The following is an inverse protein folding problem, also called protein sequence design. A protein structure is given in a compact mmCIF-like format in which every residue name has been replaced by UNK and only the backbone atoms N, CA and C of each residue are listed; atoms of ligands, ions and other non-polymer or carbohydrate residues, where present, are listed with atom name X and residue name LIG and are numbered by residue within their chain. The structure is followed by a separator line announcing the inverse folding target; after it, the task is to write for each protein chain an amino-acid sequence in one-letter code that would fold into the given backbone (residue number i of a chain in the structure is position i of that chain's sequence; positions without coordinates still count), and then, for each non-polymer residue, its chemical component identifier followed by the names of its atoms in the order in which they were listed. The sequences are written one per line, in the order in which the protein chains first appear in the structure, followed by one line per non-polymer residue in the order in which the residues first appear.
data_IF_523287638037
#
_entry.id   IF_523287638037
#
_cell.length_a   1.000
_cell.length_b   1.000
_cell.length_c   1.000
_cell.angle_alpha   90.00
_cell.angle_beta   90.00
_cell.angle_gamma   90.00
#
_symmetry.space_group_name_H-M   'P 1'
#
loop_
_entity.id
_entity.type
_entity.pdbx_description
1 polymer ?
#
# COMPACT_ATOMS: atom_id res chain seq x y z
N UNK A 1 -8.30 -6.56 -22.87
CA UNK A 1 -7.97 -7.93 -22.27
C UNK A 1 -7.79 -7.23 -21.05
N UNK A 2 -8.32 -7.91 -19.93
CA UNK A 2 -7.65 -7.02 -18.29
C UNK A 2 -6.99 -7.92 -18.07
N UNK A 3 -5.55 -7.01 -17.44
CA UNK A 3 -4.16 -7.66 -17.30
C UNK A 3 -3.93 -9.36 -16.13
N UNK A 4 -5.27 -9.50 -15.81
CA UNK A 4 -5.38 -10.95 -14.83
C UNK A 4 -6.04 -11.68 -16.07
N UNK A 5 -6.47 -11.52 -16.72
CA UNK A 5 -7.15 -12.57 -17.85
C UNK A 5 -5.64 -12.80 -18.59
N UNK A 6 -4.35 -11.82 -18.84
CA UNK A 6 -3.18 -12.07 -20.00
C UNK A 6 -2.40 -12.66 -19.12
N UNK A 7 -2.69 -12.55 -17.83
CA UNK A 7 -1.55 -13.45 -16.54
C UNK A 7 -2.06 -15.00 -16.56
N UNK A 8 -3.62 -15.17 -16.20
CA UNK A 8 -4.05 -16.38 -16.30
C UNK A 8 -3.61 -17.15 -17.60
N UNK A 9 -4.28 -16.42 -18.76
CA UNK A 9 -4.13 -17.19 -20.45
C UNK A 9 -2.51 -17.46 -20.49
N UNK A 10 -1.39 -16.60 -20.12
CA UNK A 10 0.02 -17.03 -20.17
C UNK A 10 0.38 -18.16 -19.01
N UNK A 11 -0.47 -18.71 -17.76
CA UNK A 11 0.11 -19.38 -16.81
C UNK A 11 -0.65 -20.47 -17.85
N UNK A 12 -1.69 -20.67 -18.44
CA UNK A 12 -2.20 -21.89 -18.86
C UNK A 12 -1.54 -22.41 -20.11
N UNK A 13 -1.04 -21.38 -21.40
CA UNK A 13 -0.35 -21.70 -21.95
C UNK A 13 1.37 -22.02 -21.66
N UNK A 14 1.41 -22.31 -20.62
CA UNK A 14 2.91 -22.19 -20.40
C UNK A 14 3.84 -20.62 -20.78
N UNK A 15 3.71 -19.89 -20.78
CA UNK A 15 4.23 -18.32 -22.13
C UNK A 15 4.12 -17.37 -20.96
N UNK A 16 4.43 -17.97 -19.31
CA UNK A 16 4.65 -16.56 -18.32
C UNK A 16 5.86 -16.36 -18.25
N UNK A 17 6.41 -15.03 -18.16
CA UNK A 17 7.80 -14.06 -18.19
C UNK A 17 8.45 -15.11 -16.81
N UNK A 18 9.27 -14.83 -16.62
CA UNK A 18 10.01 -15.25 -15.43
C UNK A 18 10.12 -14.46 -14.06
N UNK A 19 9.94 -13.11 -14.29
CA UNK A 19 9.85 -11.78 -13.73
C UNK A 19 8.80 -10.76 -13.62
N UNK A 20 8.12 -10.90 -12.86
CA UNK A 20 6.61 -10.18 -12.95
C UNK A 20 6.45 -9.24 -12.17
N UNK A 21 6.28 -7.75 -12.70
CA UNK A 21 6.16 -6.78 -11.19
C UNK A 21 5.08 -6.72 -11.50
N UNK A 22 4.20 -6.57 -10.23
CA UNK A 22 2.73 -6.48 -10.00
C UNK A 22 2.57 -5.17 -9.25
N UNK A 23 1.74 -4.16 -10.02
CA UNK A 23 1.62 -2.59 -9.34
C UNK A 23 0.03 -2.62 -9.46
N UNK A 24 -0.33 -2.18 -8.07
CA UNK A 24 -1.64 -1.91 -7.58
C UNK A 24 -1.34 -1.03 -6.67
N UNK A 25 -2.84 -0.20 -6.86
CA UNK A 25 -3.01 1.28 -5.08
C UNK A 25 -2.98 0.30 -3.74
N UNK A 26 -3.93 -1.09 -3.85
CA UNK A 26 -3.67 -1.60 -2.71
C UNK A 26 -3.15 -2.99 -3.02
N UNK A 27 -2.49 -3.08 -1.33
CA UNK A 27 -1.40 -3.88 -1.41
C UNK A 27 -2.55 -5.34 -1.26
N UNK A 28 -3.06 -5.56 -0.51
CA UNK A 28 -4.07 -6.39 -0.40
C UNK A 28 -4.16 -7.38 -1.36
N UNK A 29 -5.28 -6.05 -2.45
CA UNK A 29 -5.43 -6.80 -3.89
C UNK A 29 -4.03 -8.13 -4.78
N UNK A 30 -3.07 -6.66 -4.19
CA UNK A 30 -1.64 -7.35 -4.85
C UNK A 30 -1.40 -8.58 -4.80
N UNK A 31 -1.45 -8.90 -2.91
CA UNK A 31 -0.76 -9.79 -2.58
C UNK A 31 -1.80 -10.86 -2.75
N UNK A 32 -3.04 -11.22 -2.63
CA UNK A 32 -3.74 -11.82 -3.03
C UNK A 32 -4.38 -12.58 -4.43
N UNK A 33 -3.87 -11.25 -5.28
CA UNK A 33 -3.40 -11.62 -6.75
C UNK A 33 -2.29 -12.37 -7.12
N UNK A 34 -1.17 -12.19 -6.06
CA UNK A 34 -0.16 -13.01 -6.80
C UNK A 34 0.09 -14.78 -6.08
N UNK A 35 -0.57 -14.49 -4.81
CA UNK A 35 -0.70 -15.89 -4.06
C UNK A 35 -1.81 -16.67 -4.88
N UNK A 36 -2.79 -16.09 -5.42
CA UNK A 36 -3.42 -17.15 -6.40
C UNK A 36 -3.01 -17.18 -7.69
N UNK A 37 -2.04 -16.56 -8.29
CA UNK A 37 -1.38 -16.45 -9.32
C UNK A 37 -0.12 -18.20 -9.12
N UNK A 38 0.06 -18.08 -8.06
CA UNK A 38 0.85 -18.77 -7.58
C UNK A 38 0.77 -20.26 -6.83
N UNK A 39 -0.72 -20.09 -6.45
CA UNK A 39 -0.69 -21.84 -6.39
C UNK A 39 -1.70 -22.08 -7.50
N UNK A 40 -1.89 -21.51 -8.67
CA UNK A 40 -1.95 -22.21 -9.82
C UNK A 40 -0.91 -22.57 -9.86
N UNK A 41 0.35 -22.26 -9.83
CA UNK A 41 1.70 -22.11 -10.91
C UNK A 41 2.07 -23.63 -10.54
N UNK A 42 1.74 -23.85 -8.92
CA UNK A 42 2.40 -24.40 -8.26
C UNK A 42 1.42 -25.98 -8.23
N UNK A 43 -0.24 -25.86 -8.56
CA UNK A 43 -1.07 -26.81 -8.89
C UNK A 43 -1.23 -27.26 -6.89
N UNK A 44 -1.40 -26.25 -6.28
CA UNK A 44 -1.80 -26.68 -4.66
C UNK A 44 -2.79 -25.84 -4.08
N UNK A 45 -3.61 -25.97 -3.49
CA UNK A 45 -3.99 -25.03 -2.21
C UNK A 45 -3.68 -24.71 -0.73
N UNK A 46 -2.38 -25.52 -0.75
CA UNK A 46 -1.54 -25.24 0.53
C UNK A 46 -0.75 -24.93 0.00
N UNK A 47 -0.59 -23.41 -0.45
CA UNK A 47 0.63 -22.34 -1.27
C UNK A 47 1.43 -22.14 -0.12
N UNK A 48 1.45 -21.42 1.26
CA UNK A 48 2.31 -21.49 2.06
C UNK A 48 2.75 -22.77 2.75
N UNK A 49 2.70 -23.81 2.57
CA UNK A 49 3.39 -25.28 3.12
C UNK A 49 4.02 -26.00 1.83
N UNK A 50 3.65 -24.82 0.54
CA UNK A 50 4.54 -25.71 -0.24
C UNK A 50 6.34 -25.78 -0.12
N UNK A 51 6.98 -26.73 -0.51
CA UNK A 51 8.56 -26.55 -0.26
C UNK A 51 9.60 -26.03 -1.44
N UNK A 52 8.34 -25.18 -2.83
CA UNK A 52 9.05 -24.53 -3.88
C UNK A 52 8.37 -23.15 -3.95
N UNK A 53 7.52 -22.75 -3.01
CA UNK A 53 6.74 -21.41 -2.21
C UNK A 53 7.86 -20.71 -1.49
N UNK A 54 8.48 -19.61 -2.04
CA UNK A 54 8.99 -18.50 -1.53
C UNK A 54 8.84 -17.36 -1.24
N UNK A 55 9.07 -16.18 0.11
CA UNK A 55 8.89 -15.10 0.19
C UNK A 55 9.61 -14.05 0.80
N UNK A 56 9.77 -13.13 0.22
CA UNK A 56 10.56 -12.22 0.88
C UNK A 56 9.53 -10.86 1.30
N UNK A 57 10.15 -11.06 2.91
CA UNK A 57 9.24 -9.16 3.17
C UNK A 57 9.94 -8.18 3.83
N UNK A 58 10.03 -6.78 3.41
CA UNK A 58 10.40 -5.94 4.47
C UNK A 58 10.26 -6.36 5.86
N UNK A 59 11.97 -6.16 6.47
CA UNK A 59 11.62 -6.72 8.13
C UNK A 59 12.59 -5.15 8.83
N UNK A 60 12.25 -5.34 10.13
CA UNK A 60 13.34 -4.22 11.05
C UNK A 60 12.07 -3.10 11.46
N UNK A 61 12.12 -2.10 12.26
CA UNK A 61 11.80 -0.85 11.99
C UNK A 61 12.03 -0.04 10.71
N UNK A 62 13.28 -0.03 10.29
CA UNK A 62 13.56 0.52 8.84
C UNK A 62 12.87 0.39 7.64
N UNK A 63 11.89 -0.98 7.61
CA UNK A 63 11.45 -1.87 6.61
C UNK A 63 12.28 -1.88 5.63
N UNK A 64 12.93 -2.62 5.42
CA UNK A 64 13.97 -2.59 4.26
C UNK A 64 14.01 -4.37 3.68
N UNK A 65 14.22 -4.33 2.57
CA UNK A 65 14.65 -5.91 2.74
C UNK A 65 16.00 -5.83 2.70
N UNK A 66 16.21 -6.89 3.72
CA UNK A 66 17.83 -7.03 3.68
C UNK A 66 18.54 -7.58 3.36
N UNK A 67 19.97 -7.31 2.48
CA UNK A 67 20.75 -8.62 1.70
C UNK A 67 21.02 -9.54 2.54
N UNK A 68 21.19 -9.67 3.93
CA UNK A 68 22.15 -10.67 4.40
C UNK A 68 23.53 -10.64 4.48
N UNK A 69 23.99 -10.89 5.67
CA UNK A 69 25.62 -11.12 5.37
C UNK A 69 26.38 -12.07 4.72
N UNK A 70 27.68 -11.51 4.35
CA UNK A 70 28.44 -12.70 3.39
C UNK A 70 28.70 -14.14 4.03
N UNK A 71 29.13 -13.66 5.39
CA UNK A 71 29.85 -14.74 6.37
C UNK A 71 28.59 -15.74 7.00
N UNK A 72 27.13 -15.19 6.59
CA UNK A 72 26.64 -16.30 7.29
C UNK A 72 26.12 -17.26 6.49
N UNK A 73 26.69 -16.94 5.12
CA UNK A 73 26.64 -18.04 4.02
C UNK A 73 27.67 -19.23 4.14
N UNK A 74 28.40 -18.70 4.12
CA UNK A 74 29.64 -19.82 4.82
C UNK A 74 29.95 -20.10 6.13
N UNK A 75 28.91 -20.23 7.26
CA UNK A 75 28.55 -20.88 8.12
C UNK A 75 27.19 -22.09 8.10
N UNK A 76 26.89 -21.66 7.02
CA UNK A 76 25.36 -22.63 6.24
C UNK A 76 24.29 -22.01 7.02
N UNK A 77 23.61 -20.77 7.67
CA UNK A 77 23.01 -20.21 8.56
C UNK A 77 22.32 -18.93 7.72
N UNK A 78 22.27 -18.67 6.72
CA UNK A 78 21.57 -18.04 6.01
C UNK A 78 20.51 -17.38 6.76
N UNK A 79 20.29 -16.20 7.56
CA UNK A 79 19.30 -15.43 8.00
C UNK A 79 18.05 -15.73 7.05
N UNK A 80 16.93 -16.08 7.73
CA UNK A 80 15.62 -16.30 7.14
C UNK A 80 15.30 -14.91 6.75
N UNK A 81 14.04 -14.70 5.33
CA UNK A 81 13.70 -13.45 5.12
C UNK A 81 15.07 -12.44 4.51
N UNK A 82 15.87 -12.54 4.03
CA UNK A 82 16.55 -11.90 3.07
C UNK A 82 17.29 -12.62 1.62
N UNK A 83 17.92 -11.38 0.74
CA UNK A 83 17.71 -11.50 -0.27
C UNK A 83 18.84 -12.30 -0.80
N UNK A 84 19.53 -12.51 -0.04
CA UNK A 84 20.74 -13.63 -0.15
C UNK A 84 20.17 -15.27 0.63
N UNK A 85 19.09 -15.59 0.89
CA UNK A 85 18.68 -16.31 1.44
C UNK A 85 17.67 -17.14 0.39
N UNK A 86 16.81 -16.14 0.28
CA UNK A 86 16.08 -16.17 -1.57
C UNK A 86 16.56 -16.64 -2.37
N UNK A 87 17.94 -15.72 -2.99
CA UNK A 87 18.79 -16.16 -4.21
C UNK A 87 19.28 -17.61 -3.58
N UNK A 88 19.84 -18.28 -2.72
CA UNK A 88 20.50 -19.29 -2.45
C UNK A 88 19.29 -20.51 -2.33
N UNK A 89 18.45 -20.32 -1.88
CA UNK A 89 16.87 -20.98 -2.03
C UNK A 89 16.33 -21.43 -3.38
N UNK A 90 16.35 -20.62 -4.05
CA UNK A 90 16.23 -20.60 -5.75
C UNK A 90 17.21 -21.37 -6.81
N UNK A 91 18.24 -21.23 -6.35
CA UNK A 91 19.39 -22.17 -7.13
C UNK A 91 19.16 -23.56 -6.52
N UNK A 92 18.51 -23.78 -5.73
CA UNK A 92 18.31 -25.51 -5.61
C UNK A 92 17.55 -25.85 -6.13
N UNK A 93 17.36 -27.01 -6.68
CA UNK A 93 16.62 -27.86 -7.62
C UNK A 93 15.08 -27.79 -7.06
N UNK A 94 14.07 -27.89 -7.72
CA UNK A 94 12.81 -28.03 -7.18
C UNK A 94 12.88 -29.17 -6.43
N UNK A 95 11.86 -29.38 -5.19
CA UNK A 95 11.93 -30.47 -4.39
C UNK A 95 10.74 -31.26 -5.19
N UNK A 96 9.08 -30.45 -6.37
CA UNK A 96 8.73 -31.50 -6.60
C UNK A 96 8.56 -31.76 -7.63
N UNK A 97 9.60 -31.43 -8.44
CA UNK A 97 10.23 -31.87 -9.96
C UNK A 97 9.44 -30.60 -10.86
N UNK A 98 8.81 -29.34 -10.11
CA UNK A 98 7.91 -28.45 -11.12
C UNK A 98 8.65 -27.05 -10.81
N UNK A 99 7.95 -25.92 -10.95
CA UNK A 99 8.38 -24.45 -10.80
C UNK A 99 8.39 -24.18 -9.22
N UNK A 100 9.50 -23.25 -9.24
CA UNK A 100 9.79 -22.31 -7.89
C UNK A 100 9.12 -21.22 -8.50
N UNK A 101 8.47 -20.46 -7.12
CA UNK A 101 7.62 -19.56 -7.34
C UNK A 101 8.51 -18.65 -6.51
N UNK A 102 8.57 -17.12 -6.46
CA UNK A 102 9.10 -16.51 -5.12
C UNK A 102 8.06 -15.49 -5.25
N UNK A 103 7.78 -14.80 -3.95
CA UNK A 103 6.52 -13.88 -3.82
C UNK A 103 7.56 -12.49 -3.09
N UNK A 104 8.09 -11.82 -3.56
CA UNK A 104 8.85 -10.25 -3.41
C UNK A 104 7.94 -9.56 -2.88
N UNK A 105 7.74 -9.09 -1.51
CA UNK A 105 6.64 -8.21 -1.27
C UNK A 105 7.56 -6.70 -1.08
N UNK A 106 6.70 -5.47 -1.44
CA UNK A 106 7.06 -4.33 -1.27
C UNK A 106 8.40 -4.37 -1.77
N UNK A 107 8.98 -4.36 -3.33
CA UNK A 107 9.93 -4.45 -3.68
C UNK A 107 10.49 -3.24 -3.85
N UNK A 108 9.74 -2.33 -3.70
CA UNK A 108 10.55 -0.66 -3.45
C UNK A 108 11.26 -0.34 -2.52
N UNK A 109 11.28 -1.71 -1.33
CA UNK A 109 11.99 -1.63 -0.42
C UNK A 109 13.42 -2.13 -0.19
N UNK A 110 13.61 -2.70 -1.39
CA UNK A 110 14.84 -2.99 -1.68
C UNK A 110 15.92 -1.57 -1.10
N UNK A 111 16.85 -1.97 -0.69
CA UNK A 111 18.28 -0.71 -0.90
C UNK A 111 18.93 -1.13 -1.59
N UNK A 112 19.84 -0.64 -2.31
CA UNK A 112 20.92 -0.42 -3.21
C UNK A 112 21.67 -2.05 -3.69
N UNK A 113 21.96 -2.16 -2.44
CA UNK A 113 22.98 -3.74 -2.28
C UNK A 113 21.37 -4.41 -2.51
N UNK A 114 20.86 -5.00 -1.79
CA UNK A 114 20.02 -6.25 -2.44
C UNK A 114 19.25 -6.16 -3.38
N UNK A 115 19.08 -5.25 -4.12
CA UNK A 115 18.40 -4.93 -5.44
C UNK A 115 19.62 -5.41 -6.52
N UNK A 116 20.73 -5.03 -6.18
CA UNK A 116 21.84 -5.28 -7.19
C UNK A 116 22.10 -6.40 -6.73
N UNK A 117 22.62 -7.81 -5.48
CA UNK A 117 22.56 -8.72 -5.30
C UNK A 117 21.15 -10.02 -6.39
N UNK A 118 20.12 -9.01 -6.53
CA UNK A 118 19.11 -9.62 -7.46
C UNK A 118 19.21 -9.32 -8.91
N UNK A 119 19.86 -8.51 -9.10
CA UNK A 119 20.04 -8.15 -10.62
C UNK A 119 20.44 -9.68 -11.22
N UNK A 120 21.25 -10.00 -11.12
CA UNK A 120 21.88 -11.46 -11.68
C UNK A 120 20.55 -12.44 -11.80
N UNK A 121 19.87 -12.65 -10.55
CA UNK A 121 18.77 -13.84 -10.67
C UNK A 121 18.00 -12.95 -11.66
N UNK A 122 17.51 -12.02 -11.66
CA UNK A 122 16.41 -11.34 -12.56
C UNK A 122 16.98 -11.59 -14.36
N UNK A 123 18.43 -11.41 -14.42
CA UNK A 123 19.10 -11.46 -16.03
C UNK A 123 18.66 -12.80 -16.50
N UNK A 124 19.19 -13.95 -15.21
CA UNK A 124 19.49 -15.17 -15.33
C UNK A 124 18.83 -16.45 -14.33
N UNK A 125 17.88 -16.65 -14.56
CA UNK A 125 16.64 -17.04 -13.60
C UNK A 125 17.23 -18.31 -13.35
N UNK A 126 17.27 -18.68 -12.48
CA UNK A 126 17.13 -20.41 -12.28
C UNK A 126 16.21 -20.89 -12.99
N UNK A 127 16.11 -22.53 -13.67
CA UNK A 127 15.18 -23.07 -14.14
C UNK A 127 14.16 -22.78 -13.52
N UNK A 128 13.24 -23.31 -14.29
CA UNK A 128 11.68 -23.46 -13.62
C UNK A 128 11.39 -22.30 -12.76
N UNK A 129 11.50 -20.99 -12.65
CA UNK A 129 11.96 -20.24 -11.46
C UNK A 129 10.37 -19.01 -11.74
N UNK A 130 9.64 -18.50 -11.02
CA UNK A 130 8.69 -17.18 -11.26
C UNK A 130 8.97 -16.29 -10.36
N UNK A 131 9.23 -15.27 -10.75
CA UNK A 131 9.31 -14.17 -9.21
C UNK A 131 8.61 -13.02 -9.96
N UNK A 132 7.35 -12.93 -8.89
CA UNK A 132 6.46 -12.31 -8.19
C UNK A 132 7.01 -10.87 -7.22
N UNK A 133 7.23 -9.56 -7.98
CA UNK A 133 7.39 -8.74 -7.64
C UNK A 133 6.22 -8.05 -7.18
N UNK A 134 5.89 -7.43 -5.93
CA UNK A 134 4.94 -6.30 -5.87
C UNK A 134 5.36 -5.23 -5.33
N UNK A 135 4.64 -4.50 -5.41
CA UNK A 135 4.60 -2.80 -5.36
C UNK A 135 3.10 -1.75 -5.69
N UNK A 136 3.10 -1.14 -4.45
CA UNK A 136 2.45 0.17 -4.68
C UNK A 136 3.08 1.21 -5.18
N UNK A 137 4.14 1.44 -5.14
CA UNK A 137 5.25 2.38 -5.26
C UNK A 137 5.81 1.99 -6.40
N UNK A 138 5.53 2.35 -7.43
CA UNK A 138 6.17 2.23 -8.55
C UNK A 138 7.21 3.09 -8.95
N UNK A 139 7.26 4.37 -8.55
CA UNK A 139 8.43 5.68 -9.09
C UNK A 139 9.09 5.20 -7.86
N UNK A 140 9.24 4.73 -6.51
CA UNK A 140 10.31 4.38 -5.62
C UNK A 140 10.83 3.10 -5.72
N UNK A 141 10.55 2.22 -7.06
CA UNK A 141 11.40 0.94 -7.44
C UNK A 141 12.49 1.50 -8.30
N UNK A 142 13.33 1.03 -7.99
CA UNK A 142 14.72 1.10 -8.43
C UNK A 142 14.46 0.75 -9.90
N UNK A 143 15.12 1.31 -10.65
CA UNK A 143 14.64 1.26 -12.20
C UNK A 143 15.25 0.05 -13.27
N UNK A 144 16.43 -0.37 -12.71
CA UNK A 144 17.53 -1.97 -12.89
C UNK A 144 16.73 -2.61 -12.54
N UNK A 145 15.52 -2.79 -11.44
CA UNK A 145 14.76 -3.83 -11.17
C UNK A 145 13.69 -3.87 -12.12
N UNK A 146 13.12 -2.57 -12.24
CA UNK A 146 11.79 -2.63 -13.02
C UNK A 146 11.76 -2.94 -14.46
N UNK A 147 13.38 -2.46 -14.88
CA UNK A 147 13.42 -2.69 -16.90
C UNK A 147 13.76 -4.08 -16.95
N UNK A 148 13.72 -5.04 -15.74
CA UNK A 148 13.84 -6.39 -16.43
C UNK A 148 12.37 -7.14 -16.00
N UNK A 149 11.74 -6.88 -15.72
CA UNK A 149 10.43 -7.36 -15.33
C UNK A 149 9.26 -6.79 -15.93
N UNK A 150 8.37 -7.29 -16.65
CA UNK A 150 6.84 -7.98 -17.26
C UNK A 150 6.08 -6.74 -15.83
N UNK A 151 5.58 -5.50 -16.34
CA UNK A 151 4.98 -4.44 -15.71
C UNK A 151 3.18 -4.83 -15.72
N UNK A 152 2.90 -5.22 -15.03
CA UNK A 152 1.23 -5.51 -15.00
C UNK A 152 0.77 -4.56 -13.85
N UNK A 153 -0.66 -3.98 -14.20
CA UNK A 153 -1.18 -2.95 -13.28
C UNK A 153 -2.09 -3.46 -12.94
N UNK A 154 -2.38 -3.99 -11.76
CA UNK A 154 -3.80 -4.79 -11.18
C UNK A 154 -4.45 -3.34 -10.77
N UNK A 155 -6.01 -3.33 -11.24
CA UNK A 155 -6.91 -2.15 -11.07
C UNK A 155 -6.90 -2.72 -9.41
N UNK A 156 -6.78 -1.38 -8.48
CA UNK A 156 -7.32 -1.67 -7.05
C UNK A 156 -9.17 -2.11 -7.58
N UNK A 157 -9.18 -2.72 -7.60
CA UNK A 157 -11.08 -2.75 -6.73
C UNK A 157 -10.70 -2.04 -5.36
N UNK A 158 -11.34 -0.64 -5.17
CA UNK A 158 -11.66 -0.23 -4.30
C UNK A 158 -12.27 -0.83 -3.55
N UNK A 159 -11.69 -1.69 -2.21
CA UNK A 159 -12.56 -2.12 -1.19
C UNK A 159 -11.52 -2.28 -0.34
N UNK A 160 -10.93 -1.50 0.62
CA UNK A 160 -11.14 -1.52 2.19
C UNK A 160 -12.64 -2.17 2.38
N UNK A 161 -13.05 -3.63 2.92
CA UNK A 161 -14.39 -3.28 2.95
C UNK A 161 -15.31 -2.81 3.35
N UNK A 162 -16.44 -2.44 2.48
CA UNK A 162 -17.21 -0.87 3.03
C UNK A 162 -17.57 -1.02 4.90
N UNK A 163 -16.67 -0.47 5.68
CA UNK A 163 -17.06 -0.18 6.96
C UNK A 163 -17.69 0.79 6.65
N UNK A 164 -19.10 0.51 7.63
CA UNK A 164 -19.98 1.23 7.99
C UNK A 164 -19.47 2.91 8.68
N UNK A 165 -18.56 2.45 9.93
CA UNK A 165 -17.41 3.73 10.16
C UNK A 165 -16.91 4.68 9.35
N UNK A 166 -16.40 4.07 8.30
CA UNK A 166 -15.67 4.89 6.79
C UNK A 166 -16.71 5.79 6.24
N UNK A 167 -17.53 4.98 6.01
CA UNK A 167 -19.17 5.57 4.82
C UNK A 167 -19.80 6.86 6.20
N UNK A 168 -19.95 6.07 7.59
CA UNK A 168 -20.47 7.51 8.02
C UNK A 168 -19.79 8.30 8.37
N UNK A 169 -18.28 8.47 8.33
CA UNK A 169 -17.11 9.61 8.75
C UNK A 169 -17.01 10.52 7.15
N UNK A 170 -17.06 9.84 6.00
CA UNK A 170 -17.08 10.02 4.48
C UNK A 170 -17.88 11.29 4.43
N UNK A 171 -19.67 11.03 4.75
CA UNK A 171 -20.65 11.56 4.86
C UNK A 171 -20.96 12.84 5.54
N UNK A 172 -20.17 12.34 7.18
CA UNK A 172 -19.85 14.00 7.81
C UNK A 172 -18.87 14.55 7.65
N UNK A 173 -17.78 13.89 6.87
CA UNK A 173 -16.82 15.05 6.47
C UNK A 173 -17.48 15.69 5.04
N UNK A 174 -18.19 15.40 4.27
CA UNK A 174 -19.25 16.20 3.71
C UNK A 174 -19.61 17.05 3.72
N UNK A 175 -20.84 16.46 4.76
CA UNK A 175 -21.79 17.61 5.45
C UNK A 175 -20.81 19.17 6.41
N UNK A 176 -19.70 18.62 6.90
CA UNK A 176 -18.71 19.58 7.35
C UNK A 176 -18.15 20.94 6.23
N UNK A 177 -17.42 20.07 4.86
CA UNK A 177 -17.01 20.75 3.86
C UNK A 177 -18.33 21.85 3.80
N UNK A 178 -19.49 21.56 3.25
CA UNK A 178 -20.70 22.03 3.19
C UNK A 178 -21.21 22.88 3.61
N UNK A 179 -20.85 22.98 5.02
CA UNK A 179 -21.34 23.95 6.13
C UNK A 179 -20.26 25.06 6.09
N UNK A 180 -19.13 24.44 6.38
CA UNK A 180 -17.67 25.36 5.67
C UNK A 180 -17.82 26.61 4.91
N UNK A 181 -18.38 26.23 3.33
CA UNK A 181 -18.41 27.09 2.39
C UNK A 181 -19.88 28.37 2.46
N UNK A 182 -21.27 27.45 2.93
CA UNK A 182 -22.22 27.98 2.79
C UNK A 182 -21.93 28.81 4.38
N UNK A 183 -20.74 29.50 4.86
CA UNK A 183 -20.87 30.65 5.74
C UNK A 183 -21.25 29.83 6.96
N UNK A 184 -20.84 30.44 8.17
CA UNK A 184 -21.21 30.35 9.42
C UNK A 184 -21.18 32.01 10.45
N UNK A 185 -22.18 31.81 11.30
CA UNK A 185 -22.62 32.61 12.03
C UNK A 185 -21.35 32.57 13.41
N UNK A 186 -20.91 33.32 14.21
CA UNK A 186 -20.47 33.59 15.25
C UNK A 186 -20.71 32.30 16.52
N UNK A 187 -22.22 32.55 16.00
CA UNK A 187 -22.77 31.29 17.21
C UNK A 187 -22.68 30.02 17.10
N UNK A 188 -22.17 29.81 15.65
CA UNK A 188 -22.17 28.41 15.22
C UNK A 188 -20.30 27.92 15.47
N UNK A 189 -19.37 28.96 15.65
CA UNK A 189 -18.48 28.46 15.76
C UNK A 189 -18.14 27.21 16.83
N UNK A 190 -18.43 26.93 17.94
CA UNK A 190 -18.51 25.90 18.47
C UNK A 190 -18.67 24.26 17.95
N UNK A 191 -20.23 24.62 17.28
CA UNK A 191 -20.03 23.21 16.65
C UNK A 191 -18.89 23.07 15.49
N UNK A 192 -18.37 23.53 14.70
CA UNK A 192 -17.64 23.58 13.64
C UNK A 192 -16.29 22.86 14.23
N UNK A 193 -16.05 23.60 15.44
CA UNK A 193 -14.71 23.38 15.70
C UNK A 193 -15.01 21.95 16.47
N UNK A 194 -15.84 21.69 17.21
CA UNK A 194 -16.04 20.20 18.01
C UNK A 194 -16.57 19.15 16.47
N UNK A 195 -17.37 19.22 15.75
CA UNK A 195 -17.28 18.99 14.19
C UNK A 195 -15.77 18.24 13.73
N UNK A 196 -14.46 19.24 14.05
CA UNK A 196 -13.31 19.06 13.61
C UNK A 196 -12.83 18.26 14.35
N UNK A 197 -12.66 18.01 16.08
CA UNK A 197 -12.17 17.23 16.65
C UNK A 197 -12.55 15.91 16.32
N UNK A 198 -14.55 16.00 16.21
CA UNK A 198 -15.04 14.50 16.02
C UNK A 198 -14.52 13.64 14.86
N UNK A 199 -14.19 14.56 13.60
CA UNK A 199 -13.56 14.15 12.11
C UNK A 199 -12.01 13.38 12.61
N UNK A 200 -11.32 14.36 13.28
CA UNK A 200 -9.49 13.82 13.64
C UNK A 200 -9.85 12.32 14.89
N UNK A 201 -10.64 12.23 15.55
CA UNK A 201 -10.76 11.17 16.18
C UNK A 201 -11.87 10.08 15.88
N UNK A 202 -12.63 10.02 15.14
CA UNK A 202 -13.20 9.12 14.23
C UNK A 202 -12.17 8.31 12.86
N UNK A 203 -11.54 9.81 12.17
CA UNK A 203 -10.49 9.32 11.34
C UNK A 203 -9.23 7.97 12.17
N UNK A 204 -9.11 8.48 13.14
CA UNK A 204 -8.03 8.09 14.31
C UNK A 204 -8.58 6.89 14.30
N UNK A 205 -9.70 6.21 14.86
CA UNK A 205 -10.60 5.24 14.99
C UNK A 205 -10.64 3.99 14.16
N UNK A 206 -10.77 4.72 12.95
CA UNK A 206 -11.11 4.07 11.79
C UNK A 206 -9.66 3.46 10.84
N UNK A 207 -8.48 4.19 11.07
CA UNK A 207 -7.20 3.73 11.12
C UNK A 207 -6.71 2.37 11.96
N UNK A 208 -7.26 2.55 12.80
CA UNK A 208 -7.21 1.40 13.79
C UNK A 208 -7.78 0.24 13.64
N UNK A 209 -9.22 0.37 13.47
CA UNK A 209 -9.92 -0.75 13.35
C UNK A 209 -9.67 -1.47 11.79
N UNK A 210 -9.32 -0.44 11.04
CA UNK A 210 -8.60 -1.46 9.34
C UNK A 210 -7.23 -1.99 10.13
N UNK A 211 -6.08 -1.09 10.49
CA UNK A 211 -5.47 -2.17 10.85
C UNK A 211 -5.00 -3.52 11.91
N UNK A 212 -6.39 -3.28 12.56
CA UNK A 212 -6.37 -4.53 13.76
C UNK A 212 -7.16 -5.68 12.62
N UNK A 213 -7.99 -5.33 11.66
CA UNK A 213 -8.48 -6.09 10.66
C UNK A 213 -7.85 -7.19 9.85
N UNK A 214 -7.05 -6.26 8.95
CA UNK A 214 -5.93 -6.87 8.58
C UNK A 214 -5.05 -7.39 9.08
N UNK A 215 -4.18 -7.13 10.08
CA UNK A 215 -3.13 -7.58 10.95
C UNK A 215 -3.71 -9.14 11.15
N UNK A 216 -5.11 -9.35 11.69
CA UNK A 216 -5.22 -10.95 12.08
C UNK A 216 -5.66 -11.52 10.79
N UNK A 217 -6.02 -10.94 9.65
CA UNK A 217 -6.07 -11.62 8.08
C UNK A 217 -4.21 -11.97 7.95
N UNK A 218 -3.60 -11.09 7.69
CA UNK A 218 -2.27 -11.16 7.50
C UNK A 218 -1.59 -12.64 8.82
N UNK A 219 -1.77 -12.57 9.47
CA UNK A 219 -1.67 -13.67 10.87
C UNK A 219 -1.66 -14.76 10.42
N UNK A 220 -3.08 -15.02 10.12
CA UNK A 220 -3.54 -15.91 9.69
C UNK A 220 -3.04 -16.60 8.86
N UNK A 221 -2.28 -15.99 7.43
CA UNK A 221 -1.60 -16.51 6.51
C UNK A 221 -0.35 -17.07 6.77
N UNK A 222 0.31 -16.63 8.35
CA UNK A 222 1.45 -16.97 8.35
C UNK A 222 1.55 -18.49 9.06
N UNK A 223 1.85 -19.80 8.35
CA UNK A 223 1.92 -20.57 9.03
C UNK A 223 3.01 -21.10 9.94
N UNK A 224 3.59 -20.14 9.93
CA UNK A 224 5.28 -20.43 11.13
C UNK A 224 5.06 -18.98 12.16
N UNK A 225 5.88 -19.52 13.22
CA UNK A 225 5.70 -17.92 14.11
C UNK A 225 6.63 -17.05 13.67
N UNK A 226 5.86 -15.56 13.36
CA UNK A 226 7.20 -14.48 13.26
C UNK A 226 7.57 -14.50 14.14
N UNK A 227 9.18 -13.58 14.19
CA UNK A 227 10.21 -13.00 14.99
C UNK A 227 9.46 -11.69 15.22
N UNK A 228 9.84 -11.51 16.69
CA UNK A 228 9.17 -9.80 16.92
C UNK A 228 9.47 -9.00 15.91
N UNK A 229 10.84 -8.47 15.34
CA UNK A 229 11.23 -7.56 14.45
C UNK A 229 10.58 -7.84 12.99
N UNK A 230 9.74 -8.91 12.55
CA UNK A 230 8.96 -9.68 11.55
C UNK A 230 7.32 -8.87 11.90
N UNK A 231 6.69 -8.97 13.19
CA UNK A 231 5.70 -8.33 13.39
C UNK A 231 5.30 -6.61 13.49
N UNK A 232 6.85 -6.29 14.01
CA UNK A 232 6.89 -4.84 14.32
C UNK A 232 6.28 -4.41 12.79
N UNK A 233 7.64 -4.90 11.63
CA UNK A 233 7.23 -4.75 10.10
C UNK A 233 6.17 -4.82 9.70
N UNK A 234 5.54 -5.82 9.73
CA UNK A 234 4.15 -6.43 9.63
C UNK A 234 3.08 -5.07 9.97
N UNK A 235 2.60 -4.89 11.16
CA UNK A 235 2.33 -3.74 11.73
C UNK A 235 2.77 -2.50 11.42
N UNK A 236 3.72 -2.16 11.24
CA UNK A 236 3.84 -0.38 10.95
C UNK A 236 3.52 -0.79 8.81
N UNK A 237 3.84 -1.75 8.41
CA UNK A 237 3.45 -1.85 6.99
C UNK A 237 1.85 -1.43 6.93
N UNK A 238 0.99 -2.56 7.49
CA UNK A 238 -0.34 -2.82 7.41
C UNK A 238 -0.77 -0.91 7.58
N UNK A 239 -0.30 -0.57 8.65
CA UNK A 239 -1.08 1.11 9.30
C UNK A 239 -0.25 1.95 8.38
N UNK A 240 0.60 2.07 7.68
CA UNK A 240 1.05 2.57 6.59
C UNK A 240 0.20 2.64 5.17
N UNK A 241 0.18 1.30 4.88
CA UNK A 241 -1.07 1.21 3.78
C UNK A 241 -2.24 1.67 3.88
N UNK A 242 -2.60 1.26 5.30
CA UNK A 242 -4.04 2.37 5.78
C UNK A 242 -4.41 3.28 5.87
N UNK A 243 -3.20 4.27 6.39
CA UNK A 243 -3.27 5.43 6.40
C UNK A 243 -3.30 6.03 4.68
N UNK A 244 -2.22 5.37 3.38
CA UNK A 244 -2.30 5.98 2.45
C UNK A 244 -2.88 5.80 1.51
N UNK A 245 -4.17 4.48 1.55
CA UNK A 245 -5.65 4.22 1.51
C UNK A 245 -6.38 5.23 1.58
N UNK A 246 -6.42 5.32 2.80
CA UNK A 246 -7.72 6.77 3.57
C UNK A 246 -7.45 7.38 2.60
N UNK A 247 -6.18 8.64 2.80
CA UNK A 247 -5.87 9.53 2.27
C UNK A 247 -6.23 9.71 1.01
N UNK A 248 -5.75 8.41 0.24
CA UNK A 248 -6.02 8.93 -1.48
C UNK A 248 -7.88 8.73 -1.60
N UNK A 249 -8.22 8.21 -0.41
CA UNK A 249 -10.25 8.34 -0.29
C UNK A 249 -10.53 9.98 -0.33
N UNK A 250 -9.54 10.73 0.66
CA UNK A 250 -9.76 11.90 1.26
C UNK A 250 -9.57 12.76 0.04
N UNK A 251 -9.18 12.42 -0.68
CA UNK A 251 -7.99 12.80 -2.18
C UNK A 251 -9.58 13.06 -3.08
N UNK A 252 -10.20 11.78 -3.15
CA UNK A 252 -10.60 11.92 -4.50
C UNK A 252 -12.63 12.21 -3.94
N UNK A 253 -12.59 12.39 -2.64
CA UNK A 253 -13.75 13.04 -1.48
C UNK A 253 -13.60 14.63 -2.06
N UNK A 254 -12.36 15.49 -1.94
CA UNK A 254 -12.48 16.60 -2.51
C UNK A 254 -12.35 16.98 -2.99
N UNK A 255 -11.59 16.06 -4.25
CA UNK A 255 -12.09 16.40 -6.16
C UNK A 255 -13.36 16.19 -6.16
N UNK A 256 -14.36 15.28 -5.97
CA UNK A 256 -16.00 15.20 -5.93
C UNK A 256 -16.64 15.99 -5.46
N UNK A 257 -16.45 16.77 -4.21
CA UNK A 257 -17.04 17.81 -3.42
C UNK A 257 -16.89 19.40 -4.30
N UNK A 258 -15.42 19.80 -4.74
CA UNK A 258 -15.47 20.74 -5.09
C UNK A 258 -16.54 20.38 -7.97
N UNK A 259 -15.94 19.30 -7.57
CA UNK A 259 -16.80 19.16 -9.26
C UNK A 259 -18.70 19.28 -8.76
N UNK A 260 -19.06 18.88 -7.92
CA UNK A 260 -20.28 18.90 -7.00
C UNK A 260 -21.04 19.64 -7.35
N UNK A 261 -20.30 20.80 -5.98
CA UNK A 261 -20.55 22.31 -6.41
C UNK A 261 -20.11 23.35 -6.95
N UNK A 262 -18.90 23.27 -8.18
CA UNK A 262 -18.80 23.90 -8.74
C UNK A 262 -20.13 23.71 -10.21
N UNK A 263 -20.46 22.50 -10.57
CA UNK A 263 -21.68 22.32 -10.99
C UNK A 263 -22.89 23.43 -10.73
N UNK A 264 -23.40 23.86 -9.64
CA UNK A 264 -23.73 24.65 -9.22
C UNK A 264 -24.28 25.85 -9.13
N UNK A 265 -22.64 26.18 -9.00
CA UNK A 265 -22.19 27.83 -8.79
C UNK A 265 -21.24 28.22 -9.51
N UNK A 266 -21.01 28.94 -10.38
CA UNK A 266 -19.78 29.26 -11.61
C UNK A 266 -18.42 29.62 -10.37
N UNK A 267 -18.26 28.83 -10.04
CA UNK A 267 -17.32 29.13 -8.28
C UNK A 267 -15.93 28.32 -8.57
N UNK A 268 -15.07 29.06 -9.58
CA UNK A 268 -13.56 28.82 -9.96
C UNK A 268 -12.61 29.38 -8.72
N UNK A 269 -12.93 29.81 -7.40
CA UNK A 269 -12.28 29.93 -6.58
C UNK A 269 -12.30 28.60 -5.97
N UNK A 270 -12.59 27.58 -6.06
CA UNK A 270 -13.19 26.23 -5.30
C UNK A 270 -11.71 25.11 -6.20
N UNK A 271 -11.49 25.76 -7.03
CA UNK A 271 -10.79 25.33 -7.70
C UNK A 271 -8.86 25.48 -7.04
N UNK A 272 -8.89 26.31 -6.63
CA UNK A 272 -7.77 26.92 -6.00
C UNK A 272 -7.95 26.54 -4.33
N UNK A 273 -8.69 26.33 -3.62
CA UNK A 273 -9.30 26.11 -2.30
C UNK A 273 -8.68 24.09 -2.26
N UNK A 274 -9.36 23.83 -3.71
CA UNK A 274 -8.75 22.28 -3.72
C UNK A 274 -7.34 22.19 -3.86
N UNK A 275 -6.72 23.02 -4.49
CA UNK A 275 -5.02 23.03 -4.79
C UNK A 275 -4.55 23.07 -3.65
N UNK A 276 -5.43 24.17 -2.97
CA UNK A 276 -4.45 24.42 -1.06
C UNK A 276 -4.79 23.20 -0.04
N UNK A 277 -5.85 22.55 -0.29
CA UNK A 277 -6.34 21.47 0.39
C UNK A 277 -5.21 20.08 0.19
N UNK A 278 -5.16 19.99 -1.15
CA UNK A 278 -4.40 18.99 -2.28
C UNK A 278 -2.84 18.67 -1.31
N UNK A 279 -2.46 20.17 -1.57
CA UNK A 279 -0.62 20.18 -0.95
C UNK A 279 -0.93 20.06 0.72
N UNK A 280 -1.91 20.45 1.35
CA UNK A 280 -2.25 19.83 2.82
C UNK A 280 -2.25 18.63 2.86
N UNK A 281 -2.95 17.91 2.53
CA UNK A 281 -3.12 16.35 2.44
C UNK A 281 -1.74 15.57 2.26
N UNK A 282 -0.91 16.03 0.83
CA UNK A 282 0.24 15.71 0.95
C UNK A 282 0.78 15.51 1.75
N UNK A 283 1.50 17.05 2.44
CA UNK A 283 2.42 17.25 3.42
C UNK A 283 2.11 16.72 4.60
N UNK A 284 0.48 16.51 5.13
CA UNK A 284 0.25 15.33 5.92
C UNK A 284 0.32 13.95 6.16
N UNK A 285 0.43 13.48 4.46
CA UNK A 285 1.09 12.24 4.67
C UNK A 285 2.79 12.06 4.38
N UNK A 286 3.07 13.01 4.08
CA UNK A 286 4.65 12.92 4.39
C UNK A 286 5.33 12.96 5.79
N UNK A 287 4.60 13.26 6.26
CA UNK A 287 4.84 13.46 7.79
C UNK A 287 4.38 12.43 8.71
N UNK A 288 3.71 11.42 8.22
CA UNK A 288 3.38 10.55 8.60
C UNK A 288 4.10 9.53 8.29
N UNK A 289 4.96 9.24 6.84
CA UNK A 289 6.00 8.59 6.05
C UNK A 289 7.23 8.44 7.21
N UNK A 290 7.37 10.28 7.76
CA UNK A 290 8.47 10.14 8.26
C UNK A 290 8.34 9.96 9.74
N UNK A 291 7.52 9.31 10.57
CA UNK A 291 7.14 8.41 11.95
C UNK A 291 7.07 10.01 12.89
N UNK A 292 6.45 10.91 12.03
CA UNK A 292 5.62 11.86 12.96
C UNK A 292 4.26 11.86 13.83
N UNK A 293 4.19 12.44 14.50
CA UNK A 293 2.68 11.73 15.41
C UNK A 293 1.84 12.21 15.05
N UNK A 294 1.10 10.94 14.61
CA UNK A 294 -0.06 10.72 13.76
C UNK A 294 -0.81 11.57 14.02
N UNK A 295 -1.22 12.17 15.42
CA UNK A 295 -2.38 13.06 15.73
C UNK A 295 -2.31 14.12 15.04
N UNK A 296 -1.21 14.58 15.70
CA UNK A 296 -0.54 15.96 14.91
C UNK A 296 -0.51 15.98 13.22
N UNK A 297 -0.19 15.25 12.48
CA UNK A 297 -0.24 15.06 11.37
C UNK A 297 -1.67 15.37 10.68
N UNK A 298 -2.54 14.39 11.26
CA UNK A 298 -3.91 14.35 10.89
C UNK A 298 -4.69 15.91 11.42
N UNK A 299 -4.56 16.17 12.20
CA UNK A 299 -5.09 17.91 12.57
C UNK A 299 -4.44 18.80 12.23
N UNK A 300 -2.92 18.82 11.49
CA UNK A 300 -2.45 19.70 10.80
C UNK A 300 -3.24 20.12 9.53
N UNK A 301 -3.87 18.32 8.53
CA UNK A 301 -4.40 18.71 7.91
C UNK A 301 -5.91 19.15 7.80
N UNK A 302 -6.40 19.14 9.20
CA UNK A 302 -7.49 19.70 9.09
C UNK A 302 -7.44 20.92 9.52
N UNK A 303 -6.63 21.06 9.95
CA UNK A 303 -6.78 22.73 10.82
C UNK A 303 -6.45 23.45 9.46
N UNK A 304 -5.95 23.02 8.28
CA UNK A 304 -5.32 23.78 7.05
C UNK A 304 -7.10 23.87 6.17
N UNK A 305 -7.83 22.52 6.02
CA UNK A 305 -9.21 22.55 5.34
C UNK A 305 -10.32 23.00 5.80
N UNK A 306 -10.07 23.36 7.34
CA UNK A 306 -10.57 24.51 8.06
C UNK A 306 -10.77 26.03 7.49
N UNK A 307 -9.28 26.05 7.30
CA UNK A 307 -9.18 27.87 7.04
C UNK A 307 -9.30 27.71 5.80
N UNK A 308 -8.88 26.87 4.29
CA UNK A 308 -9.18 27.02 3.55
C UNK A 308 -10.69 27.00 2.66
N UNK A 309 -11.42 26.25 3.53
CA UNK A 309 -13.02 25.62 2.91
C UNK A 309 -13.37 27.51 3.39
N UNK A 310 -13.21 27.73 4.82
CA UNK A 310 -13.87 28.97 5.79
C UNK A 310 -13.32 30.36 4.98
N UNK A 311 -12.73 30.57 3.96
CA UNK A 311 -12.31 31.29 3.27
C UNK A 311 -12.81 31.18 2.20
N UNK A 312 -13.23 30.16 1.38
CA UNK A 312 -13.46 30.22 0.17
C UNK A 312 -14.96 30.87 -0.18
N UNK A 313 -15.60 31.26 1.38
CA UNK A 313 -16.66 31.96 1.22
C UNK A 313 -16.89 33.44 1.36
N UNK A 314 -15.19 33.83 1.72
CA UNK A 314 -15.26 35.64 2.50
C UNK A 314 -14.98 36.09 1.43
N UNK A 315 -14.26 36.06 0.20
CA UNK A 315 -13.81 36.71 -0.76
C UNK A 315 -14.85 37.04 -2.10
N UNK A 316 -16.36 36.88 -1.71
CA UNK A 316 -17.37 36.98 -2.29
C UNK A 316 -17.94 38.15 -1.80
N UNK A 317 -18.16 38.38 -0.96
CA UNK A 317 -18.51 39.64 0.05
C UNK A 317 -17.82 40.82 0.14
#
# INVERSE_FOLDING_TARGET
MRPLEVLHKSIETNKLGHAILLESKNFKTLSETAESLASKILKTDALHSHPDFFTLRPSGKSRFIRIGKKEDRNKGNLPENTMRRLIDDLQKTSNQGGHKVAIIYEAERMNKESANAFLKTLEEPPLDTILFLLTHRPYDLIDTIKSRCLTYRIPADTVLETNELWESWKHGYWQWMSSLIQGYDRSKLGHLFFGFYGMVIKLQSTIENYRESVLVSEEEKVHRALTDDEKIAMQTGIERTVREQLFSEIADLNNDFVKETAKQNDQKYLVFALDEIMKALEKSLSLLQLNFNASSAIELYFLKSLRVWSKATKDYH
#
